data_IF_737417661145
#
_entry.id   IF_737417661145
#
_cell.length_a   1.000
_cell.length_b   1.000
_cell.length_c   1.000
_cell.angle_alpha   90.00
_cell.angle_beta   90.00
_cell.angle_gamma   90.00
#
_symmetry.space_group_name_H-M   'P 1'
#
loop_
_entity.id
_entity.type
_entity.pdbx_description
1 polymer ?
#
# COMPACT_ATOMS: atom_id res chain seq x y z
N UNK A 1 -21.56 4.28 -28.80
CA UNK A 1 -20.29 4.55 -27.60
C UNK A 1 -19.16 3.53 -28.28
N UNK A 2 -19.77 2.69 -28.57
CA UNK A 2 -18.37 0.94 -28.82
C UNK A 2 -17.60 1.76 -29.89
N UNK A 3 -18.87 2.09 -31.28
CA UNK A 3 -17.79 2.55 -32.07
C UNK A 3 -17.48 3.48 -32.25
N UNK A 4 -17.25 4.93 -31.46
CA UNK A 4 -16.58 5.65 -31.82
C UNK A 4 -15.86 5.90 -30.20
N UNK A 5 -15.78 5.09 -29.47
CA UNK A 5 -14.97 5.52 -28.16
C UNK A 5 -14.12 4.18 -27.83
N UNK A 6 -15.06 3.16 -28.03
CA UNK A 6 -14.33 1.89 -27.39
C UNK A 6 -13.37 1.34 -28.12
N UNK A 7 -13.88 1.51 -29.77
CA UNK A 7 -13.09 0.83 -30.60
C UNK A 7 -11.66 1.85 -31.06
N UNK A 8 -12.02 2.74 -31.42
CA UNK A 8 -10.51 3.50 -31.37
C UNK A 8 -9.24 3.62 -30.05
N UNK A 9 -9.61 3.02 -29.17
CA UNK A 9 -9.43 3.18 -28.11
C UNK A 9 -8.36 1.63 -28.20
N UNK A 10 -8.77 0.64 -28.32
CA UNK A 10 -8.13 -0.63 -28.74
C UNK A 10 -6.91 -0.58 -28.72
N UNK A 11 -7.02 0.27 -29.79
CA UNK A 11 -5.19 0.09 -30.19
C UNK A 11 -4.61 0.55 -29.51
N UNK A 12 -4.95 1.95 -29.11
CA UNK A 12 -3.92 2.60 -27.87
C UNK A 12 -3.76 1.80 -26.60
N UNK A 13 -4.64 0.79 -26.47
CA UNK A 13 -4.31 0.39 -24.83
C UNK A 13 -3.70 -1.43 -25.22
N UNK A 14 -3.54 -1.50 -26.62
CA UNK A 14 -3.15 -2.35 -26.86
C UNK A 14 -1.77 -2.28 -26.80
N UNK A 15 -1.27 -0.73 -27.56
CA UNK A 15 -0.07 -0.46 -27.55
C UNK A 15 0.82 0.10 -26.31
N UNK A 16 0.02 0.47 -25.28
CA UNK A 16 0.09 0.65 -24.04
C UNK A 16 0.80 -0.25 -23.27
N UNK A 17 -0.43 -1.55 -23.44
CA UNK A 17 0.14 -2.85 -23.01
C UNK A 17 1.68 -3.18 -23.61
N UNK A 18 1.52 -3.35 -24.73
CA UNK A 18 3.33 -3.70 -25.25
C UNK A 18 4.12 -3.11 -25.19
N UNK A 19 4.17 -1.56 -24.88
CA UNK A 19 5.41 -0.68 -24.85
C UNK A 19 5.68 -0.93 -23.07
N UNK A 20 4.41 -0.71 -22.03
CA UNK A 20 4.68 -0.90 -20.78
C UNK A 20 5.08 0.72 -20.19
N UNK A 21 5.96 0.91 -19.05
CA UNK A 21 6.18 2.04 -18.25
C UNK A 21 7.61 2.07 -17.98
N UNK A 22 8.01 2.75 -18.51
CA UNK A 22 9.94 3.11 -17.82
C UNK A 22 9.66 3.38 -15.93
N UNK A 23 10.37 2.44 -15.63
CA UNK A 23 10.82 2.69 -14.63
C UNK A 23 12.67 3.15 -14.01
N UNK A 24 12.70 3.83 -13.03
CA UNK A 24 13.66 4.10 -12.35
C UNK A 24 14.34 3.18 -11.43
N UNK A 25 14.83 2.12 -11.68
CA UNK A 25 15.66 1.06 -11.01
C UNK A 25 16.26 1.29 -9.81
N UNK A 26 16.99 3.03 -9.94
CA UNK A 26 18.18 2.95 -8.93
C UNK A 26 17.10 3.86 -7.65
N UNK A 27 15.85 4.57 -8.07
CA UNK A 27 15.12 5.39 -7.54
C UNK A 27 14.15 4.41 -6.48
N UNK A 28 13.97 3.35 -6.84
CA UNK A 28 13.27 2.23 -6.03
C UNK A 28 14.41 1.25 -5.00
N UNK A 29 15.54 1.46 -5.51
CA UNK A 29 16.06 0.65 -4.96
C UNK A 29 16.98 1.67 -3.28
N UNK A 30 16.76 3.03 -3.65
CA UNK A 30 17.24 4.53 -2.66
C UNK A 30 15.94 4.26 -1.74
N UNK A 31 14.79 3.98 -2.47
CA UNK A 31 13.89 4.04 -1.50
C UNK A 31 13.41 2.97 -0.75
N UNK A 32 13.84 2.11 -1.19
CA UNK A 32 13.79 0.36 -0.76
C UNK A 32 15.06 0.82 0.96
N UNK A 33 16.04 1.06 0.64
CA UNK A 33 17.07 1.28 1.54
C UNK A 33 16.78 2.01 2.90
N UNK A 34 15.64 3.26 2.37
CA UNK A 34 15.34 4.10 3.20
C UNK A 34 14.02 3.55 4.17
N UNK A 35 13.42 3.46 3.35
CA UNK A 35 11.79 2.56 3.85
C UNK A 35 12.03 1.85 4.87
N UNK A 36 13.28 0.36 4.42
CA UNK A 36 13.46 -0.40 5.46
C UNK A 36 14.12 -0.08 6.31
N UNK A 37 15.11 0.89 6.78
CA UNK A 37 15.40 1.73 7.74
C UNK A 37 14.32 2.17 8.23
N UNK A 38 13.52 2.79 8.04
CA UNK A 38 12.84 3.63 8.44
C UNK A 38 11.64 2.81 9.49
N UNK A 39 11.17 1.37 8.53
CA UNK A 39 10.43 0.35 9.19
C UNK A 39 10.83 0.01 10.45
N UNK A 40 12.37 -0.58 10.48
CA UNK A 40 12.96 -1.00 11.66
C UNK A 40 13.16 -0.65 13.00
N UNK A 41 13.33 1.02 12.23
CA UNK A 41 13.42 1.96 13.76
C UNK A 41 11.95 2.37 14.13
N UNK A 42 11.01 2.16 13.59
CA UNK A 42 9.48 2.46 13.95
C UNK A 42 8.76 0.81 14.33
N UNK A 43 9.53 -0.21 13.99
CA UNK A 43 9.28 -1.42 14.67
C UNK A 43 9.66 -1.77 16.10
N UNK A 44 11.07 -0.86 16.47
CA UNK A 44 11.82 -0.91 17.61
C UNK A 44 10.63 -0.02 18.62
N UNK A 45 10.30 1.18 18.23
CA UNK A 45 10.09 2.27 19.22
C UNK A 45 8.07 1.61 19.62
N UNK A 46 7.70 1.19 18.63
CA UNK A 46 6.47 0.43 18.69
C UNK A 46 6.88 -0.70 19.76
N UNK A 47 7.53 -1.53 19.88
CA UNK A 47 7.44 -2.49 20.91
C UNK A 47 8.22 -2.39 22.28
N UNK A 48 8.98 -0.93 22.28
CA UNK A 48 9.04 -0.43 23.63
C UNK A 48 7.65 0.27 24.20
N UNK A 49 6.81 0.79 23.13
CA UNK A 49 5.53 1.80 23.90
C UNK A 49 5.07 0.07 24.38
N UNK A 50 4.72 -0.62 23.29
CA UNK A 50 4.05 -1.98 24.01
C UNK A 50 4.50 -2.53 24.67
N UNK A 51 6.02 -2.50 25.20
CA UNK A 51 6.52 -3.13 26.34
C UNK A 51 6.55 -5.05 26.11
N UNK A 52 6.56 -5.07 24.72
CA UNK A 52 6.73 -6.63 24.33
C UNK A 52 7.06 -6.34 22.82
N UNK A 53 7.94 -7.56 22.50
CA UNK A 53 7.66 -7.93 21.03
C UNK A 53 6.33 -8.47 20.23
N UNK A 54 6.03 -8.22 18.98
CA UNK A 54 5.10 -8.60 18.57
C UNK A 54 4.86 -8.39 17.01
N UNK A 55 3.74 -8.67 16.11
CA UNK A 55 3.84 -9.15 15.20
C UNK A 55 2.87 -8.10 14.95
N UNK A 56 2.99 -6.92 14.47
CA UNK A 56 2.43 -5.31 14.27
C UNK A 56 1.68 -5.68 13.12
N UNK A 57 1.81 -6.37 11.71
CA UNK A 57 1.10 -7.33 11.22
C UNK A 57 -0.06 -7.76 11.08
N UNK A 58 0.06 -8.87 12.38
CA UNK A 58 -0.92 -9.35 12.72
C UNK A 58 -2.78 -8.71 12.99
N UNK A 59 -3.50 -8.58 12.19
CA UNK A 59 -4.12 -7.72 13.38
C UNK A 59 -5.05 -8.41 14.50
N UNK A 60 -4.94 -9.25 14.76
CA UNK A 60 -5.47 -10.16 15.57
C UNK A 60 -4.61 -9.66 17.04
N UNK A 61 -3.53 -9.99 16.87
CA UNK A 61 -1.76 -9.96 18.13
C UNK A 61 -2.51 -8.38 18.05
N UNK A 62 -2.29 -6.93 17.11
CA UNK A 62 -2.39 -5.96 17.50
C UNK A 62 -3.67 -5.35 18.10
N UNK A 63 -4.36 -6.01 17.95
CA UNK A 63 -5.85 -5.70 19.27
C UNK A 63 -5.67 -6.04 20.37
N UNK A 64 -5.16 -7.76 20.33
CA UNK A 64 -5.25 -7.88 21.87
C UNK A 64 -3.63 -6.63 22.67
N UNK A 65 -2.80 -6.12 21.97
CA UNK A 65 -2.01 -5.16 22.32
C UNK A 65 -2.64 -4.11 22.66
N UNK A 66 -3.70 -3.70 21.91
CA UNK A 66 -4.03 -1.60 21.83
C UNK A 66 -4.91 -1.74 22.47
N UNK A 67 -6.26 -3.08 22.87
CA UNK A 67 -7.62 -2.52 23.39
C UNK A 67 -7.30 -3.27 24.53
N UNK A 68 -6.38 -5.03 24.97
CA UNK A 68 -6.44 -5.03 25.99
C UNK A 68 -5.29 -5.01 26.87
N UNK A 69 -4.40 -4.96 26.01
CA UNK A 69 -3.00 -4.58 27.24
C UNK A 69 -2.72 -3.23 27.59
N UNK A 70 -3.22 -1.99 26.85
CA UNK A 70 -2.94 -0.74 26.58
C UNK A 70 -4.20 0.48 27.10
N UNK A 71 -4.80 -0.68 27.25
CA UNK A 71 -6.83 -0.45 26.98
C UNK A 71 -6.60 0.97 26.34
N UNK A 72 -6.55 1.58 24.84
CA UNK A 72 -6.74 2.45 24.35
C UNK A 72 -7.86 2.23 23.65
N UNK A 73 -8.92 1.21 23.69
CA UNK A 73 -10.15 1.05 23.25
C UNK A 73 -11.37 2.08 23.74
N UNK A 74 -12.39 2.64 22.91
CA UNK A 74 -13.49 3.00 23.17
C UNK A 74 -14.57 2.34 22.04
N UNK A 75 -16.08 2.45 23.50
CA UNK A 75 -17.45 1.85 23.11
C UNK A 75 -17.80 1.57 21.73
N UNK A 76 -17.08 2.69 21.19
CA UNK A 76 -17.93 3.13 19.54
C UNK A 76 -17.25 2.07 18.41
N UNK A 77 -16.01 1.57 19.12
CA UNK A 77 -15.10 0.84 17.84
C UNK A 77 -16.15 -0.31 17.36
N UNK A 78 -15.77 -0.49 15.76
CA UNK A 78 -16.38 -1.45 14.92
C UNK A 78 -15.19 -2.88 15.65
N UNK A 79 -16.14 -3.67 15.66
CA UNK A 79 -15.94 -5.17 15.90
C UNK A 79 -16.05 -5.67 14.39
N UNK A 80 -14.86 -7.05 14.34
CA UNK A 80 -14.91 -7.91 13.49
C UNK A 80 -15.63 -9.30 13.15
N UNK A 81 -16.12 -9.73 12.58
CA UNK A 81 -17.26 -10.55 12.20
C UNK A 81 -17.01 -11.67 13.50
N UNK A 82 -15.36 -12.01 13.56
CA UNK A 82 -15.16 -12.90 14.78
C UNK A 82 -15.07 -12.38 16.36
N UNK A 83 -15.68 -11.15 16.55
CA UNK A 83 -15.88 -9.97 17.74
C UNK A 83 -14.80 -9.56 18.22
N UNK A 84 -13.62 -9.11 17.76
CA UNK A 84 -12.36 -8.74 17.88
C UNK A 84 -12.22 -7.01 17.56
N UNK A 85 -11.73 -6.67 18.05
CA UNK A 85 -11.56 -5.22 17.89
C UNK A 85 -11.25 -4.76 16.66
N UNK A 86 -11.45 -4.13 15.53
CA UNK A 86 -11.03 -3.53 14.30
C UNK A 86 -9.85 -3.02 14.28
N UNK A 87 -8.58 -3.42 14.19
CA UNK A 87 -7.56 -2.21 13.82
C UNK A 87 -7.21 -2.21 12.32
N UNK A 88 -8.47 -1.86 11.98
CA UNK A 88 -8.51 -0.99 10.17
C UNK A 88 -7.65 0.55 10.68
N UNK A 89 -7.02 0.86 9.16
CA UNK A 89 -6.52 2.20 9.14
C UNK A 89 -7.34 3.17 9.85
N UNK A 90 -9.19 2.93 9.14
CA UNK A 90 -9.76 3.95 9.13
C UNK A 90 -10.82 3.90 11.04
N UNK A 91 -10.50 2.74 11.46
CA UNK A 91 -10.53 2.40 13.13
C UNK A 91 -9.56 3.08 14.20
N UNK A 92 -7.98 2.96 13.47
CA UNK A 92 -7.12 3.54 14.36
C UNK A 92 -6.74 5.12 14.10
N UNK A 93 -7.24 5.83 12.76
CA UNK A 93 -7.37 7.12 12.73
C UNK A 93 -8.15 7.76 13.77
N UNK A 94 -9.18 7.09 14.57
CA UNK A 94 -10.15 7.53 15.12
C UNK A 94 -9.26 7.60 16.58
N UNK A 95 -8.55 7.01 16.91
CA UNK A 95 -7.40 7.06 18.17
C UNK A 95 -5.97 7.51 18.25
N UNK A 96 -6.13 8.49 16.93
CA UNK A 96 -4.38 8.82 16.87
C UNK A 96 -4.01 9.85 17.96
N UNK A 97 -4.73 10.36 18.25
CA UNK A 97 -4.75 11.55 19.67
C UNK A 97 -5.08 11.01 20.88
N UNK A 98 -5.16 9.68 21.04
CA UNK A 98 -5.08 8.66 22.40
C UNK A 98 -3.85 8.38 22.93
N UNK A 99 -2.81 7.66 21.82
CA UNK A 99 -1.83 7.88 22.43
C UNK A 99 -0.66 7.66 21.06
N UNK A 100 0.64 7.84 20.87
CA UNK A 100 1.74 7.73 19.87
C UNK A 100 1.49 6.82 19.45
N UNK A 101 1.67 5.54 19.72
CA UNK A 101 1.47 4.48 19.34
C UNK A 101 0.77 4.09 18.55
N UNK A 102 0.06 4.59 18.14
CA UNK A 102 -1.30 4.42 16.96
C UNK A 102 -0.87 4.82 16.00
N UNK A 103 0.09 6.58 15.40
CA UNK A 103 0.57 7.38 14.76
C UNK A 103 1.77 6.46 13.80
N UNK A 104 2.59 5.78 14.74
CA UNK A 104 3.23 4.99 14.43
C UNK A 104 2.66 3.28 13.77
N UNK A 105 2.03 2.67 14.44
CA UNK A 105 1.42 1.82 13.63
C UNK A 105 1.13 2.10 12.36
N UNK A 106 0.16 3.13 12.56
CA UNK A 106 -0.26 3.41 11.14
C UNK A 106 1.32 3.89 9.68
N UNK A 107 1.91 4.39 10.16
CA UNK A 107 2.99 4.57 9.32
C UNK A 107 4.01 3.43 9.23
N UNK A 108 4.25 2.90 9.85
CA UNK A 108 4.88 1.21 9.82
C UNK A 108 3.91 0.46 9.23
N UNK A 109 2.54 0.28 8.67
CA UNK A 109 1.79 0.06 8.10
C UNK A 109 1.54 0.55 6.76
N UNK A 110 2.06 2.05 6.46
CA UNK A 110 1.87 2.64 5.31
C UNK A 110 3.41 1.77 4.57
N UNK A 111 4.46 1.82 4.87
CA UNK A 111 5.50 1.55 4.69
C UNK A 111 5.64 -0.09 4.54
N UNK A 112 5.24 -0.71 5.28
CA UNK A 112 5.16 -2.17 4.91
C UNK A 112 4.77 -2.47 3.65
N UNK A 113 3.17 -1.51 3.33
CA UNK A 113 2.26 -1.74 2.38
C UNK A 113 3.64 -1.45 1.25
N UNK A 114 3.84 -0.37 1.04
CA UNK A 114 4.78 0.24 0.19
C UNK A 114 5.93 -0.10 -0.15
N UNK A 115 6.81 -1.16 0.67
CA UNK A 115 7.46 -1.88 0.34
C UNK A 115 7.51 -3.33 -0.70
N UNK A 116 5.99 -3.73 0.14
CA UNK A 116 5.72 -5.26 -0.26
C UNK A 116 5.14 -5.32 -1.85
N UNK A 117 4.00 -4.14 -2.15
CA UNK A 117 3.62 -4.06 -3.45
C UNK A 117 3.95 -3.50 -4.28
N UNK A 118 5.38 -2.63 -3.97
CA UNK A 118 5.51 -1.65 -5.19
C UNK A 118 7.42 -1.73 -5.04
N UNK A 119 7.57 -1.28 -4.03
CA UNK A 119 8.92 -0.70 -4.19
C UNK A 119 10.13 -2.15 -4.46
N UNK A 120 10.04 -2.98 -3.78
CA UNK A 120 10.44 -4.34 -3.54
C UNK A 120 10.01 -5.88 -4.51
N UNK A 121 8.42 -5.31 -4.89
CA UNK A 121 8.03 -6.44 -6.04
C UNK A 121 8.17 -6.12 -7.22
N UNK A 122 7.96 -4.50 -7.51
CA UNK A 122 8.20 -4.14 -8.75
C UNK A 122 9.71 -4.31 -9.58
N UNK A 123 11.02 -4.39 -9.08
CA UNK A 123 12.45 -4.16 -9.37
C UNK A 123 12.21 -5.96 -10.46
N UNK A 124 11.88 -7.04 -9.93
CA UNK A 124 12.33 -8.24 -10.41
C UNK A 124 11.49 -8.69 -11.78
N UNK A 125 10.22 -7.77 -11.72
CA UNK A 125 9.31 -7.63 -12.84
C UNK A 125 9.79 -7.27 -13.87
N UNK A 126 10.98 -6.15 -13.98
CA UNK A 126 11.08 -5.05 -15.15
C UNK A 126 11.37 -6.05 -16.30
N UNK A 127 11.29 -5.48 -17.56
CA UNK A 127 12.01 -6.29 -18.75
C UNK A 127 13.57 -5.65 -18.98
N UNK A 128 14.18 -6.24 -19.80
CA UNK A 128 15.67 -5.87 -20.23
C UNK A 128 15.86 -4.57 -20.45
N UNK A 129 14.62 -3.85 -20.94
CA UNK A 129 14.65 -2.19 -21.16
C UNK A 129 14.58 -1.29 -19.64
N UNK A 130 14.41 -2.11 -18.21
CA UNK A 130 13.65 -1.69 -17.40
C UNK A 130 12.26 -1.18 -17.85
N UNK A 131 11.54 -1.77 -18.23
CA UNK A 131 9.79 -1.48 -18.17
C UNK A 131 9.13 -2.36 -17.64
N UNK A 132 7.69 -2.05 -17.15
CA UNK A 132 6.95 -2.90 -16.70
C UNK A 132 5.82 -2.66 -17.11
N UNK A 133 5.34 -4.34 -17.36
CA UNK A 133 4.73 -4.13 -18.38
C UNK A 133 2.89 -4.66 -17.18
N UNK A 134 1.95 -3.99 -17.40
CA UNK A 134 0.67 -3.81 -16.74
C UNK A 134 -0.11 -4.46 -18.42
N UNK A 135 -1.51 -4.86 -17.92
CA UNK A 135 -2.41 -5.56 -18.59
C UNK A 135 -3.67 -4.85 -18.68
N UNK A 136 -3.71 -3.27 -19.38
CA UNK A 136 -4.91 -2.83 -19.29
C UNK A 136 -5.74 -3.33 -19.86
N UNK A 137 -7.25 -3.31 -19.04
CA UNK A 137 -8.57 -4.44 -19.68
C UNK A 137 -9.91 -2.93 -20.13
N UNK A 138 -10.18 -2.72 -20.86
CA UNK A 138 -11.33 -1.56 -21.50
C UNK A 138 -12.65 -1.71 -20.54
N UNK A 139 -13.16 -3.04 -20.96
CA UNK A 139 -14.75 -3.84 -20.54
C UNK A 139 -14.35 -4.37 -18.84
N UNK A 140 -13.01 -3.73 -17.91
CA UNK A 140 -13.19 -4.36 -16.83
C UNK A 140 -13.69 -3.63 -15.95
N UNK A 141 -14.87 -3.10 -15.45
CA UNK A 141 -15.95 -2.85 -14.61
C UNK A 141 -16.85 -2.16 -14.95
N UNK A 142 -17.94 -2.52 -14.47
CA UNK A 142 -19.02 -1.81 -14.89
C UNK A 142 -19.47 -0.44 -14.80
N UNK A 143 -18.63 0.21 -14.18
CA UNK A 143 -18.07 1.88 -14.26
C UNK A 143 -17.66 2.14 -15.58
N UNK A 144 -17.58 1.42 -16.54
CA UNK A 144 -16.92 1.85 -18.12
C UNK A 144 -15.37 2.30 -17.60
N UNK A 145 -14.44 2.17 -16.32
CA UNK A 145 -13.26 2.16 -16.14
C UNK A 145 -12.57 1.36 -16.78
N UNK A 146 -11.30 1.51 -17.03
CA UNK A 146 -10.66 0.02 -17.25
C UNK A 146 -9.94 -0.01 -16.22
N UNK A 147 -9.56 -1.73 -16.29
CA UNK A 147 -9.23 -2.62 -15.10
C UNK A 147 -7.87 -2.33 -15.31
N UNK A 148 -6.89 -2.73 -14.88
CA UNK A 148 -5.18 -3.06 -14.45
C UNK A 148 -4.92 -4.44 -13.88
N UNK A 149 -4.40 -5.69 -14.77
CA UNK A 149 -4.37 -6.68 -14.00
C UNK A 149 -2.61 -7.15 -14.19
N UNK A 150 -2.15 -7.41 -13.67
CA UNK A 150 -0.67 -8.21 -13.68
C UNK A 150 -0.05 -6.93 -13.04
N UNK A 151 -0.10 -6.49 -12.02
CA UNK A 151 0.51 -4.80 -11.54
C UNK A 151 -0.67 -4.14 -12.13
N UNK A 152 -1.30 -3.86 -10.62
CA UNK A 152 -2.33 -2.35 -10.44
C UNK A 152 -1.68 -1.39 -10.31
N UNK A 153 -1.26 -0.39 -11.71
CA UNK A 153 -0.51 0.90 -11.63
C UNK A 153 -1.60 2.11 -11.12
N UNK A 154 -2.78 2.00 -11.57
CA UNK A 154 -3.82 2.39 -10.89
C UNK A 154 -4.11 2.96 -9.88
N UNK A 155 -3.34 1.84 -8.50
CA UNK A 155 -3.46 2.12 -7.29
C UNK A 155 -2.12 2.51 -6.50
N UNK A 156 -1.47 3.14 -7.40
CA UNK A 156 -0.24 3.56 -6.80
C UNK A 156 -0.34 4.73 -6.20
N UNK A 157 -0.07 4.80 -4.40
CA UNK A 157 -0.41 5.48 -3.35
C UNK A 157 -0.04 7.33 -4.34
N UNK A 158 -0.66 8.14 -4.45
CA UNK A 158 -0.58 9.84 -4.35
C UNK A 158 -0.84 11.03 -3.31
N UNK A 159 -1.55 10.01 -2.19
CA UNK A 159 -1.97 11.01 -1.21
C UNK A 159 -1.04 11.55 -0.10
N UNK A 160 0.08 10.62 0.13
CA UNK A 160 1.23 10.65 1.23
C UNK A 160 2.42 10.89 0.98
N UNK A 161 3.15 11.66 1.31
CA UNK A 161 4.39 12.17 0.97
C UNK A 161 4.86 10.76 0.48
N UNK A 162 5.11 9.51 1.23
CA UNK A 162 5.66 7.94 0.96
C UNK A 162 5.65 7.62 -0.25
N UNK A 163 3.98 7.87 -0.33
CA UNK A 163 3.43 7.14 -1.85
C UNK A 163 3.77 7.81 -2.77
N UNK A 164 3.69 9.61 -3.15
CA UNK A 164 4.43 9.96 -3.84
C UNK A 164 5.97 10.02 -4.27
N UNK A 165 6.72 9.82 -3.90
CA UNK A 165 8.00 9.46 -3.25
C UNK A 165 8.22 7.98 -4.84
N UNK A 166 7.28 6.85 -4.53
CA UNK A 166 7.21 6.11 -5.42
C UNK A 166 6.95 6.57 -6.84
N UNK A 167 5.91 7.62 -7.22
CA UNK A 167 5.40 7.49 -8.58
C UNK A 167 6.57 8.43 -8.79
N UNK A 168 7.86 8.91 -8.77
CA UNK A 168 9.09 9.54 -8.98
C UNK A 168 10.01 8.43 -9.89
N UNK A 169 9.83 7.44 -9.62
CA UNK A 169 10.56 5.96 -10.22
C UNK A 169 9.89 6.07 -11.49
N UNK A 170 8.70 6.33 -12.00
CA UNK A 170 7.65 6.10 -13.57
C UNK A 170 8.00 7.15 -14.04
N UNK A 171 8.85 6.64 -15.47
CA UNK A 171 9.60 7.51 -16.83
C UNK A 171 8.51 7.82 -18.08
#
# INVERSE_FOLDING_TARGET
VFEEIEKPIISVVEKMNKMGIKVDKKILKDLSLKYHQELARLKTVIWEEAGEEFNINSPKVLSLILFNKLNLGDKRQKKTPTGAISTRESELEKLRDKHPIIGMILEYRELSKLLSTYIDAIPPQLDKNYRLHSTFILAGAATGRMASNSHNLQNIPNKTVLGRAIRTAFM
#
